data_IF_699262523041
#
_entry.id   IF_699262523041
#
_cell.length_a   1.000
_cell.length_b   1.000
_cell.length_c   1.000
_cell.angle_alpha   90.00
_cell.angle_beta   90.00
_cell.angle_gamma   90.00
#
_symmetry.space_group_name_H-M   'P 1'
#
loop_
_entity.id
_entity.type
_entity.pdbx_description
1 polymer ?
2 non-polymer ?
3 non-polymer ?
4 non-polymer ?
5 water ?
#
# COMPACT_ATOMS: atom_id res chain seq x y z
N UNK A 3 18.09 -17.40 -6.31
CA UNK A 3 17.65 -17.85 -7.68
C UNK A 3 16.16 -17.56 -8.02
N UNK A 4 15.25 -17.80 -7.08
CA UNK A 4 13.86 -17.33 -7.27
C UNK A 4 13.81 -15.80 -7.09
N UNK A 5 13.09 -15.10 -7.95
CA UNK A 5 12.87 -13.67 -7.80
C UNK A 5 11.90 -13.43 -6.62
N UNK A 6 12.23 -12.52 -5.72
CA UNK A 6 11.37 -12.22 -4.57
C UNK A 6 10.84 -10.80 -4.68
N UNK A 7 9.51 -10.67 -4.63
CA UNK A 7 8.82 -9.41 -4.79
C UNK A 7 7.93 -9.15 -3.58
N UNK A 8 8.12 -8.01 -2.94
CA UNK A 8 7.26 -7.54 -1.87
C UNK A 8 6.26 -6.60 -2.48
N UNK A 9 5.01 -6.87 -2.22
CA UNK A 9 3.94 -6.02 -2.67
C UNK A 9 3.25 -5.43 -1.46
N UNK A 10 3.26 -4.11 -1.39
CA UNK A 10 2.59 -3.38 -0.35
C UNK A 10 1.07 -3.55 -0.42
N UNK A 11 0.37 -3.33 0.71
CA UNK A 11 -1.06 -3.54 0.78
C UNK A 11 -1.87 -2.25 0.57
N UNK A 12 -1.82 -1.31 1.51
CA UNK A 12 -2.60 -0.12 1.37
C UNK A 12 -2.03 0.75 0.28
N UNK A 13 -2.89 1.17 -0.64
CA UNK A 13 -2.47 2.02 -1.74
C UNK A 13 -1.93 1.26 -2.92
N UNK A 14 -1.85 -0.04 -2.79
CA UNK A 14 -1.35 -0.89 -3.88
C UNK A 14 -2.33 -2.03 -4.18
N UNK A 15 -2.65 -2.81 -3.16
CA UNK A 15 -3.67 -3.84 -3.26
C UNK A 15 -5.06 -3.37 -2.83
N UNK A 16 -5.09 -2.65 -1.73
CA UNK A 16 -6.32 -2.19 -1.08
C UNK A 16 -6.49 -0.70 -1.25
N UNK A 17 -7.70 -0.27 -1.61
CA UNK A 17 -7.98 1.12 -1.90
C UNK A 17 -8.21 1.92 -0.61
N UNK A 18 -7.12 2.20 0.07
CA UNK A 18 -7.11 2.97 1.30
C UNK A 18 -7.66 4.41 1.09
N UNK A 19 -7.22 5.09 0.03
CA UNK A 19 -7.58 6.48 -0.20
C UNK A 19 -9.08 6.66 -0.44
N UNK A 20 -9.66 5.83 -1.30
CA UNK A 20 -11.06 5.88 -1.61
C UNK A 20 -11.93 5.45 -0.47
N UNK A 21 -11.50 4.43 0.26
CA UNK A 21 -12.26 3.94 1.40
C UNK A 21 -12.28 4.95 2.53
N UNK A 22 -11.13 5.55 2.81
CA UNK A 22 -10.98 6.56 3.82
C UNK A 22 -11.91 7.79 3.44
N UNK A 23 -11.80 8.28 2.21
CA UNK A 23 -12.59 9.47 1.84
C UNK A 23 -14.09 9.22 1.98
N UNK A 24 -14.55 8.08 1.53
CA UNK A 24 -15.93 7.71 1.65
C UNK A 24 -16.40 7.71 3.09
N UNK A 25 -15.64 7.03 3.93
CA UNK A 25 -16.02 6.91 5.34
C UNK A 25 -15.88 8.23 6.07
N UNK A 26 -14.91 9.04 5.70
CA UNK A 26 -14.73 10.32 6.33
C UNK A 26 -15.95 11.23 6.07
N UNK A 27 -16.31 11.33 4.80
CA UNK A 27 -17.49 12.09 4.35
C UNK A 27 -18.79 11.66 4.99
N UNK A 28 -19.05 10.35 5.06
CA UNK A 28 -20.26 9.85 5.69
C UNK A 28 -20.30 10.16 7.19
N UNK A 29 -19.14 10.09 7.84
CA UNK A 29 -19.13 10.22 9.29
C UNK A 29 -19.14 11.70 9.67
N UNK A 30 -18.49 12.53 8.85
CA UNK A 30 -18.28 13.94 9.13
C UNK A 30 -18.79 14.81 7.95
N UNK A 31 -20.07 14.72 7.64
CA UNK A 31 -20.62 15.39 6.45
C UNK A 31 -20.52 16.91 6.47
N UNK A 32 -20.13 17.52 7.61
CA UNK A 32 -20.09 18.98 7.74
C UNK A 32 -18.68 19.50 7.83
N UNK A 33 -17.71 18.61 7.66
CA UNK A 33 -16.32 19.02 7.61
C UNK A 33 -15.87 19.13 6.16
N UNK A 34 -14.86 19.93 5.90
CA UNK A 34 -14.25 19.95 4.58
C UNK A 34 -13.36 18.68 4.45
N UNK A 35 -13.04 18.33 3.21
CA UNK A 35 -12.29 17.11 2.92
C UNK A 35 -11.34 17.35 1.76
N UNK A 36 -10.49 16.37 1.48
CA UNK A 36 -9.54 16.47 0.38
C UNK A 36 -9.99 15.52 -0.70
N UNK A 37 -10.40 16.06 -1.85
CA UNK A 37 -10.73 15.24 -2.99
C UNK A 37 -9.47 14.45 -3.37
N UNK A 38 -9.65 13.25 -3.91
CA UNK A 38 -8.47 12.40 -4.27
C UNK A 38 -7.52 13.08 -5.23
N UNK A 39 -8.03 13.82 -6.22
CA UNK A 39 -7.19 14.56 -7.17
C UNK A 39 -6.36 15.62 -6.49
N UNK A 40 -6.81 16.10 -5.33
CA UNK A 40 -6.08 17.08 -4.54
C UNK A 40 -5.16 16.49 -3.45
N UNK A 41 -5.16 15.17 -3.28
CA UNK A 41 -4.25 14.57 -2.32
C UNK A 41 -2.77 14.79 -2.71
N UNK A 42 -1.95 15.18 -1.73
CA UNK A 42 -0.51 15.31 -1.87
C UNK A 42 0.21 14.84 -0.59
N UNK A 43 1.26 14.05 -0.77
CA UNK A 43 2.00 13.50 0.36
C UNK A 43 1.34 12.22 0.90
N UNK A 44 2.18 11.27 1.32
CA UNK A 44 1.76 10.00 1.89
C UNK A 44 0.80 10.19 3.05
N UNK A 45 1.09 11.12 3.93
CA UNK A 45 0.36 11.28 5.21
C UNK A 45 -0.94 12.06 5.06
N UNK A 46 -2.02 11.29 4.90
CA UNK A 46 -3.38 11.79 4.85
C UNK A 46 -3.67 12.74 6.04
N UNK A 47 -3.30 12.29 7.22
CA UNK A 47 -3.62 12.96 8.47
C UNK A 47 -2.98 14.36 8.50
N UNK A 48 -1.76 14.49 7.98
CA UNK A 48 -1.05 15.76 7.95
C UNK A 48 -1.74 16.76 7.00
N UNK A 49 -2.17 16.32 5.83
CA UNK A 49 -2.92 17.20 4.92
C UNK A 49 -4.29 17.63 5.48
N UNK A 50 -4.98 16.72 6.16
CA UNK A 50 -6.26 17.09 6.73
C UNK A 50 -6.00 18.10 7.90
N UNK A 51 -4.91 17.88 8.60
CA UNK A 51 -4.51 18.74 9.73
C UNK A 51 -4.23 20.18 9.31
N UNK A 52 -3.56 20.33 8.17
CA UNK A 52 -3.24 21.64 7.56
C UNK A 52 -4.51 22.32 7.05
N UNK A 53 -5.51 21.52 6.74
CA UNK A 53 -6.76 22.02 6.19
C UNK A 53 -7.63 22.73 7.24
N UNK A 54 -7.53 22.30 8.50
CA UNK A 54 -8.36 22.84 9.58
C UNK A 54 -8.06 22.08 10.89
N UNK A 55 -7.80 22.77 12.01
CA UNK A 55 -7.51 22.07 13.27
C UNK A 55 -8.60 21.12 13.83
N UNK A 56 -8.11 20.04 14.44
CA UNK A 56 -8.94 18.94 14.86
C UNK A 56 -9.16 17.87 13.77
N UNK A 57 -8.85 18.21 12.52
CA UNK A 57 -9.08 17.29 11.40
C UNK A 57 -8.09 16.11 11.31
N UNK A 58 -6.84 16.30 11.70
CA UNK A 58 -5.92 15.15 11.85
C UNK A 58 -6.55 14.04 12.70
N UNK A 59 -7.13 14.43 13.81
CA UNK A 59 -7.61 13.48 14.79
C UNK A 59 -8.90 12.83 14.26
N UNK A 60 -9.73 13.61 13.56
CA UNK A 60 -10.93 13.04 12.94
C UNK A 60 -10.56 12.03 11.81
N UNK A 61 -9.55 12.35 11.03
CA UNK A 61 -9.03 11.45 9.96
C UNK A 61 -8.60 10.12 10.58
N UNK A 62 -7.82 10.24 11.63
CA UNK A 62 -7.26 9.07 12.31
C UNK A 62 -8.35 8.17 12.85
N UNK A 63 -9.44 8.76 13.35
CA UNK A 63 -10.55 8.01 13.90
C UNK A 63 -11.25 7.16 12.86
N UNK A 64 -11.12 7.52 11.58
CA UNK A 64 -11.67 6.67 10.53
C UNK A 64 -10.94 5.34 10.41
N UNK A 65 -9.63 5.39 10.23
CA UNK A 65 -8.91 4.11 10.10
C UNK A 65 -8.64 3.35 11.41
N UNK A 66 -8.84 4.00 12.56
CA UNK A 66 -8.88 3.31 13.84
C UNK A 66 -10.20 2.58 14.13
N UNK A 67 -11.23 2.81 13.33
CA UNK A 67 -12.53 2.20 13.56
C UNK A 67 -12.57 0.78 13.05
N UNK A 68 -13.33 -0.05 13.74
CA UNK A 68 -13.56 -1.41 13.32
C UNK A 68 -14.12 -1.44 11.89
N UNK A 69 -13.67 -2.45 11.16
CA UNK A 69 -14.03 -2.73 9.78
C UNK A 69 -13.49 -1.81 8.71
N UNK A 70 -12.71 -0.82 9.10
CA UNK A 70 -12.13 0.03 8.13
C UNK A 70 -11.22 -0.75 7.14
N UNK A 71 -10.27 -1.49 7.68
CA UNK A 71 -9.34 -2.22 6.80
C UNK A 71 -10.05 -3.35 6.12
N UNK A 72 -10.93 -4.05 6.85
CA UNK A 72 -11.58 -5.19 6.26
C UNK A 72 -12.41 -4.85 5.01
N UNK A 73 -13.07 -3.70 5.05
CA UNK A 73 -14.02 -3.31 4.04
C UNK A 73 -13.38 -2.54 2.89
N UNK A 74 -12.06 -2.35 2.91
CA UNK A 74 -11.42 -1.73 1.76
C UNK A 74 -11.67 -2.60 0.49
N UNK A 75 -11.98 -1.92 -0.60
CA UNK A 75 -12.08 -2.55 -1.90
C UNK A 75 -10.70 -2.77 -2.53
N UNK A 76 -10.50 -3.85 -3.25
CA UNK A 76 -9.26 -4.03 -3.99
C UNK A 76 -9.09 -2.96 -5.07
N UNK A 77 -7.86 -2.52 -5.34
CA UNK A 77 -7.66 -1.63 -6.48
C UNK A 77 -7.84 -2.47 -7.78
N UNK A 78 -8.26 -1.80 -8.87
CA UNK A 78 -8.46 -2.48 -10.17
C UNK A 78 -7.25 -3.29 -10.58
N UNK A 79 -7.47 -4.54 -10.95
CA UNK A 79 -6.41 -5.41 -11.43
C UNK A 79 -5.47 -5.98 -10.36
N UNK A 80 -5.59 -5.54 -9.11
CA UNK A 80 -4.59 -5.92 -8.10
C UNK A 80 -4.59 -7.39 -7.75
N UNK A 81 -5.78 -7.93 -7.48
CA UNK A 81 -5.91 -9.32 -7.06
C UNK A 81 -5.52 -10.25 -8.22
N UNK A 82 -6.05 -9.96 -9.42
CA UNK A 82 -5.66 -10.72 -10.62
C UNK A 82 -4.14 -10.71 -10.86
N UNK A 83 -3.54 -9.54 -10.75
CA UNK A 83 -2.10 -9.42 -11.02
C UNK A 83 -1.23 -10.17 -10.00
N UNK A 84 -1.57 -10.04 -8.73
CA UNK A 84 -0.78 -10.70 -7.70
C UNK A 84 -0.93 -12.20 -7.77
N UNK A 85 -2.12 -12.67 -8.04
CA UNK A 85 -2.33 -14.10 -8.24
C UNK A 85 -1.50 -14.65 -9.39
N UNK A 86 -1.49 -13.92 -10.51
CA UNK A 86 -0.66 -14.31 -11.65
C UNK A 86 0.79 -14.27 -11.31
N UNK A 87 1.20 -13.19 -10.66
CA UNK A 87 2.58 -13.01 -10.27
C UNK A 87 3.11 -14.16 -9.39
N UNK A 88 2.34 -14.53 -8.38
CA UNK A 88 2.73 -15.62 -7.47
C UNK A 88 2.80 -17.00 -8.18
N UNK A 89 1.97 -17.19 -9.20
CA UNK A 89 1.93 -18.48 -9.94
C UNK A 89 3.10 -18.60 -10.92
N UNK A 90 3.81 -17.49 -11.18
CA UNK A 90 4.94 -17.55 -12.10
C UNK A 90 6.06 -18.39 -11.51
N UNK A 91 6.77 -19.04 -12.41
CA UNK A 91 7.89 -19.89 -12.05
C UNK A 91 8.98 -19.01 -11.51
N UNK A 92 9.68 -19.50 -10.51
CA UNK A 92 10.83 -18.79 -9.95
C UNK A 92 10.46 -17.40 -9.44
N UNK A 93 9.28 -17.29 -8.83
CA UNK A 93 8.80 -16.00 -8.35
C UNK A 93 8.04 -16.23 -7.05
N UNK A 94 8.55 -15.61 -5.99
CA UNK A 94 7.93 -15.62 -4.66
C UNK A 94 7.43 -14.21 -4.31
N UNK A 95 6.17 -14.12 -3.98
CA UNK A 95 5.49 -12.88 -3.67
C UNK A 95 5.13 -12.86 -2.19
N UNK A 96 5.55 -11.80 -1.50
CA UNK A 96 5.09 -11.52 -0.15
C UNK A 96 4.30 -10.21 -0.10
N UNK A 97 3.28 -10.16 0.73
CA UNK A 97 2.55 -8.96 0.92
C UNK A 97 3.14 -8.30 2.18
N UNK A 98 3.66 -7.09 2.02
CA UNK A 98 4.38 -6.39 3.09
C UNK A 98 3.64 -5.12 3.47
N UNK A 99 3.16 -5.06 4.70
CA UNK A 99 2.26 -4.02 5.12
C UNK A 99 2.60 -3.54 6.53
N UNK A 100 2.42 -2.25 6.75
CA UNK A 100 2.70 -1.62 8.04
C UNK A 100 1.40 -1.36 8.77
N UNK A 101 1.19 -1.94 9.92
CA UNK A 101 -0.04 -1.68 10.64
C UNK A 101 0.00 -0.27 11.29
N UNK A 102 -1.17 0.27 11.62
CA UNK A 102 -1.25 1.53 12.40
C UNK A 102 -0.88 1.26 13.85
N UNK A 103 -0.78 2.33 14.61
CA UNK A 103 -0.33 2.23 16.01
C UNK A 103 -1.33 1.50 16.88
N UNK A 104 -2.60 1.77 16.63
CA UNK A 104 -3.70 1.16 17.34
C UNK A 104 -4.01 -0.21 16.74
N UNK A 105 -3.81 -1.25 17.54
CA UNK A 105 -3.63 -2.59 16.97
C UNK A 105 -4.83 -3.49 17.23
N UNK A 106 -5.92 -2.94 17.74
CA UNK A 106 -7.09 -3.80 18.08
C UNK A 106 -7.70 -4.56 16.92
N UNK A 107 -7.83 -3.88 15.78
CA UNK A 107 -8.53 -4.41 14.59
C UNK A 107 -7.58 -4.62 13.39
N UNK A 108 -6.60 -3.76 13.23
CA UNK A 108 -5.92 -3.61 11.94
C UNK A 108 -5.17 -4.92 11.52
N UNK A 109 -4.30 -5.47 12.37
CA UNK A 109 -3.64 -6.73 12.02
C UNK A 109 -4.62 -7.84 11.67
N UNK A 110 -5.61 -8.07 12.52
CA UNK A 110 -6.63 -9.05 12.26
C UNK A 110 -7.32 -8.81 10.92
N UNK A 111 -7.76 -7.58 10.66
CA UNK A 111 -8.55 -7.32 9.44
C UNK A 111 -7.74 -7.48 8.18
N UNK A 112 -6.45 -7.22 8.32
CA UNK A 112 -5.51 -7.34 7.20
C UNK A 112 -5.34 -8.81 6.83
N UNK A 113 -5.16 -9.66 7.83
CA UNK A 113 -5.17 -11.11 7.57
C UNK A 113 -6.50 -11.55 6.95
N UNK A 114 -7.61 -11.09 7.50
CA UNK A 114 -8.93 -11.47 6.98
C UNK A 114 -9.15 -11.02 5.55
N UNK A 115 -8.65 -9.84 5.22
CA UNK A 115 -8.76 -9.29 3.86
C UNK A 115 -7.98 -10.16 2.87
N UNK A 116 -6.76 -10.54 3.27
CA UNK A 116 -5.90 -11.37 2.42
C UNK A 116 -6.55 -12.75 2.22
N UNK A 117 -7.13 -13.31 3.28
CA UNK A 117 -7.84 -14.58 3.16
C UNK A 117 -9.01 -14.49 2.18
N UNK A 118 -9.77 -13.41 2.27
CA UNK A 118 -10.96 -13.18 1.44
C UNK A 118 -10.60 -13.12 -0.07
N UNK A 119 -9.56 -12.36 -0.40
CA UNK A 119 -9.18 -12.13 -1.79
C UNK A 119 -8.19 -13.09 -2.40
N UNK A 120 -7.32 -13.71 -1.58
CA UNK A 120 -6.27 -14.59 -2.08
C UNK A 120 -6.31 -16.00 -1.57
N UNK A 121 -7.17 -16.25 -0.57
CA UNK A 121 -7.33 -17.60 -0.07
C UNK A 121 -6.47 -17.87 1.15
N UNK A 122 -6.86 -18.87 1.93
CA UNK A 122 -6.13 -19.26 3.13
C UNK A 122 -4.62 -19.50 2.90
N UNK A 123 -4.26 -20.14 1.79
CA UNK A 123 -2.86 -20.48 1.57
C UNK A 123 -1.95 -19.24 1.39
N UNK A 124 -2.53 -18.11 1.06
CA UNK A 124 -1.76 -16.90 0.85
C UNK A 124 -1.39 -16.22 2.15
N UNK A 125 -2.02 -16.62 3.27
CA UNK A 125 -1.70 -16.02 4.58
C UNK A 125 -0.24 -16.18 4.99
N UNK A 126 0.39 -17.27 4.58
CA UNK A 126 1.80 -17.55 4.81
C UNK A 126 2.71 -16.52 4.19
N UNK A 127 2.18 -15.76 3.23
CA UNK A 127 2.98 -14.75 2.48
C UNK A 127 2.91 -13.33 3.06
N UNK A 128 2.27 -13.16 4.23
CA UNK A 128 2.09 -11.84 4.80
C UNK A 128 3.28 -11.51 5.74
N UNK A 129 3.85 -10.32 5.56
CA UNK A 129 4.83 -9.76 6.49
C UNK A 129 4.30 -8.43 7.06
N UNK A 130 4.02 -8.39 8.35
CA UNK A 130 3.62 -7.14 9.00
C UNK A 130 4.80 -6.52 9.70
N UNK A 131 5.14 -5.33 9.28
CA UNK A 131 6.27 -4.65 9.85
C UNK A 131 6.14 -3.15 9.61
N UNK A 132 6.60 -2.37 10.60
CA UNK A 132 6.74 -0.94 10.40
C UNK A 132 8.01 -0.55 9.65
N UNK A 133 8.99 -1.46 9.53
CA UNK A 133 10.25 -1.23 8.86
C UNK A 133 10.38 -2.19 7.71
N UNK A 134 10.24 -1.68 6.51
CA UNK A 134 10.38 -2.49 5.32
C UNK A 134 11.81 -2.70 4.89
N UNK A 135 12.72 -1.84 5.35
CA UNK A 135 14.12 -1.95 4.91
C UNK A 135 14.79 -3.19 5.46
N UNK A 136 14.23 -3.79 6.52
CA UNK A 136 14.78 -5.06 7.04
C UNK A 136 14.16 -6.30 6.44
N UNK A 137 13.26 -6.14 5.46
CA UNK A 137 12.79 -7.26 4.69
C UNK A 137 13.58 -7.29 3.35
N UNK A 138 14.19 -8.44 3.02
CA UNK A 138 15.06 -8.57 1.85
C UNK A 138 14.27 -9.16 0.72
N UNK A 139 14.50 -8.61 -0.47
CA UNK A 139 13.85 -9.00 -1.68
C UNK A 139 14.50 -8.32 -2.88
N UNK A 140 14.11 -8.69 -4.07
CA UNK A 140 14.62 -8.02 -5.28
C UNK A 140 13.85 -6.76 -5.59
N UNK A 141 12.56 -6.78 -5.27
CA UNK A 141 11.68 -5.67 -5.58
C UNK A 141 10.70 -5.38 -4.45
N UNK A 142 10.42 -4.11 -4.23
CA UNK A 142 9.34 -3.63 -3.34
C UNK A 142 8.41 -2.69 -4.16
N UNK A 143 7.14 -3.06 -4.31
CA UNK A 143 6.17 -2.24 -5.03
C UNK A 143 5.31 -1.57 -3.98
N UNK A 144 5.40 -0.24 -3.88
CA UNK A 144 4.90 0.47 -2.74
C UNK A 144 4.63 1.90 -3.15
N UNK A 145 3.49 2.42 -2.75
CA UNK A 145 3.09 3.81 -3.12
C UNK A 145 3.72 4.91 -2.26
N UNK A 146 4.43 4.53 -1.19
CA UNK A 146 5.07 5.53 -0.35
C UNK A 146 6.43 5.91 -0.93
N UNK A 147 6.68 7.20 -1.23
CA UNK A 147 7.96 7.59 -1.85
C UNK A 147 9.21 7.38 -0.98
N UNK A 148 9.08 7.69 0.30
CA UNK A 148 10.21 7.65 1.23
C UNK A 148 10.12 6.38 2.10
N UNK A 149 10.92 5.36 1.78
CA UNK A 149 10.88 4.13 2.53
C UNK A 149 12.24 3.99 3.19
N UNK A 150 12.22 4.26 4.49
CA UNK A 150 13.43 4.22 5.31
C UNK A 150 13.22 3.46 6.61
N UNK A 151 14.33 3.22 7.29
CA UNK A 151 14.34 2.43 8.51
C UNK A 151 15.76 2.09 8.95
N UNK A 152 15.89 0.95 9.61
CA UNK A 152 17.16 0.53 10.22
C UNK A 152 18.22 0.09 9.23
N UNK A 153 17.85 -0.39 8.05
CA UNK A 153 18.83 -0.81 7.08
C UNK A 153 19.08 0.31 6.08
N UNK A 154 20.27 0.94 6.10
CA UNK A 154 20.56 2.03 5.17
C UNK A 154 20.67 1.60 3.72
N UNK A 155 20.94 0.33 3.45
CA UNK A 155 21.10 -0.18 2.11
C UNK A 155 20.19 -1.41 1.87
N UNK A 156 18.86 -1.19 1.69
CA UNK A 156 17.91 -2.29 1.47
C UNK A 156 18.32 -3.10 0.26
N UNK A 157 18.05 -4.38 0.26
CA UNK A 157 18.39 -5.20 -0.90
C UNK A 157 17.41 -5.01 -2.06
N UNK A 158 16.18 -4.56 -1.81
CA UNK A 158 15.21 -4.40 -2.90
C UNK A 158 15.42 -3.09 -3.68
N UNK A 159 15.00 -3.12 -4.93
CA UNK A 159 14.69 -1.90 -5.69
C UNK A 159 13.23 -1.47 -5.38
N UNK A 160 13.04 -0.26 -4.89
CA UNK A 160 11.70 0.31 -4.69
C UNK A 160 11.11 0.79 -5.99
N UNK A 161 10.01 0.17 -6.43
CA UNK A 161 9.24 0.67 -7.59
C UNK A 161 8.05 1.40 -7.04
N UNK A 162 7.94 2.71 -7.35
CA UNK A 162 6.83 3.49 -6.85
C UNK A 162 5.52 3.17 -7.56
N UNK A 163 4.54 2.66 -6.80
CA UNK A 163 3.21 2.43 -7.33
C UNK A 163 2.44 3.76 -7.30
N UNK A 164 1.90 4.16 -8.46
CA UNK A 164 1.21 5.42 -8.53
C UNK A 164 -0.05 5.43 -7.67
N UNK A 165 -0.20 6.55 -6.98
CA UNK A 165 -1.37 6.90 -6.21
C UNK A 165 -1.62 8.40 -6.35
N UNK A 166 -2.84 8.83 -6.05
CA UNK A 166 -3.22 10.24 -6.05
C UNK A 166 -2.17 11.11 -5.37
N UNK A 167 -1.69 10.66 -4.20
CA UNK A 167 -0.82 11.50 -3.39
C UNK A 167 0.57 11.66 -3.95
N UNK A 168 0.99 10.76 -4.84
CA UNK A 168 2.32 10.81 -5.42
C UNK A 168 2.36 11.00 -6.95
N UNK A 169 1.21 11.13 -7.59
CA UNK A 169 1.19 11.09 -9.05
C UNK A 169 1.92 12.27 -9.68
N UNK A 170 2.12 13.35 -8.91
CA UNK A 170 2.74 14.54 -9.43
C UNK A 170 4.21 14.61 -9.17
N UNK A 171 4.70 13.63 -8.39
CA UNK A 171 6.04 13.67 -7.87
C UNK A 171 7.11 13.33 -8.88
N UNK A 172 8.09 14.21 -9.01
CA UNK A 172 9.22 13.91 -9.83
C UNK A 172 10.21 13.09 -8.97
N UNK A 173 10.56 11.89 -9.40
CA UNK A 173 11.49 11.05 -8.67
C UNK A 173 12.91 11.32 -9.14
N UNK A 174 13.89 11.10 -8.30
CA UNK A 174 15.28 11.17 -8.77
C UNK A 174 15.61 10.00 -9.74
N UNK A 175 16.17 10.36 -10.90
CA UNK A 175 16.08 9.56 -12.14
C UNK A 175 16.16 8.04 -12.09
N UNK A 176 17.13 7.40 -11.39
CA UNK A 176 17.18 5.92 -11.37
C UNK A 176 15.84 5.29 -10.94
N UNK A 177 15.14 5.95 -10.00
CA UNK A 177 13.82 5.49 -9.55
C UNK A 177 12.72 5.40 -10.62
N UNK A 178 11.86 4.42 -10.44
CA UNK A 178 10.97 3.86 -11.46
C UNK A 178 9.55 3.65 -10.89
N UNK A 179 8.51 3.70 -11.73
CA UNK A 179 7.12 3.61 -11.30
C UNK A 179 6.41 2.45 -11.91
N UNK A 180 5.46 1.87 -11.17
CA UNK A 180 4.45 1.04 -11.76
C UNK A 180 3.18 1.85 -11.69
N UNK A 181 2.60 2.13 -12.83
CA UNK A 181 1.62 3.17 -12.89
C UNK A 181 0.21 2.74 -12.45
N UNK A 182 -0.05 1.45 -12.51
CA UNK A 182 -1.28 0.79 -12.07
C UNK A 182 -1.04 -0.67 -12.38
N UNK A 183 -1.96 -1.54 -11.97
CA UNK A 183 -1.84 -2.95 -12.25
C UNK A 183 -2.09 -3.25 -13.73
N UNK A 184 -2.66 -2.30 -14.48
CA UNK A 184 -2.80 -2.46 -15.96
C UNK A 184 -1.49 -2.25 -16.68
N UNK A 185 -0.58 -1.50 -16.04
CA UNK A 185 0.78 -1.28 -16.51
C UNK A 185 1.54 -2.62 -16.48
N UNK A 186 2.72 -2.64 -17.13
CA UNK A 186 3.40 -3.86 -17.44
C UNK A 186 4.36 -4.27 -16.33
N UNK A 187 3.77 -4.85 -15.29
CA UNK A 187 4.51 -5.31 -14.13
C UNK A 187 5.39 -6.49 -14.49
N UNK A 188 4.97 -7.33 -15.42
CA UNK A 188 5.83 -8.43 -15.85
C UNK A 188 7.19 -7.97 -16.39
N UNK A 189 7.23 -6.86 -17.14
CA UNK A 189 8.49 -6.32 -17.66
C UNK A 189 9.40 -5.81 -16.56
N UNK A 190 8.82 -5.26 -15.51
CA UNK A 190 9.62 -4.79 -14.40
C UNK A 190 10.27 -5.97 -13.71
N UNK A 191 9.47 -7.01 -13.43
CA UNK A 191 10.00 -8.23 -12.82
C UNK A 191 11.13 -8.84 -13.68
N UNK A 192 10.87 -9.02 -14.96
CA UNK A 192 11.84 -9.59 -15.89
C UNK A 192 13.16 -8.84 -15.94
N UNK A 193 13.09 -7.51 -15.79
CA UNK A 193 14.29 -6.70 -15.77
C UNK A 193 15.26 -7.00 -14.59
N UNK A 194 14.78 -7.69 -13.57
CA UNK A 194 15.56 -8.04 -12.38
C UNK A 194 16.00 -9.50 -12.37
N UNK A 195 15.55 -10.28 -13.34
CA UNK A 195 15.96 -11.68 -13.45
C UNK A 195 17.29 -11.77 -14.24
N UNK A 196 18.16 -12.72 -13.88
CA UNK A 196 19.41 -12.94 -14.64
C UNK A 196 19.18 -13.45 -16.09
X LIG B 1 1.00 1.73 0.92
X LIG C 1 -1.20 5.56 7.71
X LIG C 1 -1.14 6.38 8.82
X LIG C 1 -1.28 7.74 8.69
X LIG C 1 -1.52 8.29 7.45
X LIG C 1 -1.58 7.47 6.31
X LIG C 1 -1.40 6.09 6.44
X LIG C 1 -0.95 5.94 9.96
X LIG C 1 -1.66 9.51 7.42
X LIG C 1 -0.99 4.12 7.93
X LIG C 1 -2.21 3.27 7.54
X LIG C 1 -1.59 1.92 7.27
X LIG C 1 -0.15 2.29 6.88
X LIG C 1 -1.62 1.07 8.41
X LIG C 1 0.08 3.66 7.16
X LIG C 1 0.02 2.03 5.41
X LIG C 1 -0.31 0.67 5.21
X LIG C 1 0.46 -0.10 4.02
X LIG C 1 1.85 -0.31 4.47
X LIG C 1 -0.30 -1.42 3.80
X LIG C 1 0.50 0.83 2.77
X LIG D 1 -1.30 3.70 2.00
X LIG D 1 -0.07 3.55 1.40
X LIG D 1 -1.39 5.04 2.68
X LIG D 1 -2.36 4.91 3.64
X LIG D 1 -1.83 6.16 1.69
X LIG D 1 -1.59 7.38 2.33
#
# INVERSE_FOLDING_TARGET
>A
GGRALRVLVNMDGVLADFEGGFLRKFRARFPDQPFIALEDRRGFWVSEQYGRLRPGLSEKAISIWESKNFFFELEPLPGAVEAVKEMASLQNTDVFICTSPIKMFKYCPYEKYAWVEKYFGPDFLEQIVLTRDKTVVSADLLIDDRPDITGAEPTPSWEHVLFTACHNQHLQLQPPRRRLHSWADDWKAILDSKRPC
>B hetero
1 MG MG
>C hetero
1 UMP N1 C2 N3 C4 C5 C6 O2 O4 C1' C2' C3' C4' O3' O4' C5' O5' P OP1 OP2 OP3
>D hetero
1 GOL C1 O1 C2 O2 C3 O3
#
